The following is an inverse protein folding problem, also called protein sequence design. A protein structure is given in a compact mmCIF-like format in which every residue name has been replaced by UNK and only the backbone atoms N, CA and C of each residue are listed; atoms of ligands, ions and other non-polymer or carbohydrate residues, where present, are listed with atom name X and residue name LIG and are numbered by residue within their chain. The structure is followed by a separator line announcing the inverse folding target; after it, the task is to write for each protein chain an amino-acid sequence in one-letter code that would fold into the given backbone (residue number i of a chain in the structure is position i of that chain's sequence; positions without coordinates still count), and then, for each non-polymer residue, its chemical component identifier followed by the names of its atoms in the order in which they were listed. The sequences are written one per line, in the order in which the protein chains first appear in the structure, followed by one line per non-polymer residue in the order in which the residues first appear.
data_IF_424223560552
#
_entry.id   IF_424223560552
#
_cell.length_a   1.000
_cell.length_b   1.000
_cell.length_c   1.000
_cell.angle_alpha   90.00
_cell.angle_beta   90.00
_cell.angle_gamma   90.00
#
_symmetry.space_group_name_H-M   'P 1'
#
loop_
_entity.id
_entity.type
_entity.pdbx_description
1 polymer ?
#
# COMPACT_ATOMS: atom_id res chain seq x y z
N UNK A 1 6.15 -1.78 9.32
CA UNK A 1 5.23 -2.00 8.64
C UNK A 1 4.92 0.01 8.20
N UNK A 2 5.32 0.88 9.51
CA UNK A 2 5.02 2.56 9.41
C UNK A 2 5.21 2.80 7.78
N UNK A 3 5.98 2.32 6.71
CA UNK A 3 5.97 3.08 5.32
C UNK A 3 5.16 2.51 4.49
N UNK A 4 4.54 0.99 4.91
CA UNK A 4 3.25 1.38 3.70
C UNK A 4 2.02 1.71 4.62
N UNK A 5 1.88 1.83 5.56
CA UNK A 5 1.00 2.95 5.96
C UNK A 5 0.61 4.32 5.23
N UNK A 6 2.30 5.07 5.69
CA UNK A 6 2.55 5.93 5.25
C UNK A 6 2.01 6.08 3.44
N UNK A 7 2.50 4.93 2.57
CA UNK A 7 1.88 4.90 1.08
C UNK A 7 0.65 5.09 1.17
N UNK A 8 -0.21 4.29 2.24
CA UNK A 8 -1.23 4.38 1.67
C UNK A 8 -2.42 5.62 2.34
N UNK A 9 -1.70 6.48 2.83
CA UNK A 9 -2.08 7.93 3.59
C UNK A 9 -1.80 8.46 2.17
N UNK A 10 -0.50 8.69 1.75
CA UNK A 10 -0.33 9.43 0.58
C UNK A 10 -0.88 9.64 -1.09
N UNK A 11 -1.52 8.26 -1.11
CA UNK A 11 -1.91 7.73 -2.18
C UNK A 11 -3.56 8.25 -2.00
N UNK A 12 -4.15 8.44 -0.71
CA UNK A 12 -5.36 8.90 -0.16
C UNK A 12 -5.30 10.40 -0.42
N UNK A 13 -4.71 10.70 -0.10
CA UNK A 13 -4.42 12.38 -0.06
C UNK A 13 -3.81 12.85 -1.21
N UNK A 14 -3.06 12.45 -2.10
CA UNK A 14 -2.81 12.79 -2.85
C UNK A 14 -2.54 12.25 -4.28
N UNK A 15 -2.87 11.25 -4.50
CA UNK A 15 -3.25 10.53 -5.59
C UNK A 15 -4.75 10.57 -6.67
N UNK A 16 -4.22 10.32 -7.55
CA UNK A 16 -5.20 11.11 -9.23
C UNK A 16 -6.09 9.68 -9.15
N UNK A 17 -7.34 10.63 -9.67
CA UNK A 17 -8.39 9.21 -10.05
C UNK A 17 -8.12 9.05 -11.37
N UNK A 18 -7.99 7.69 -11.45
CA UNK A 18 -8.26 7.25 -12.89
C UNK A 18 -9.00 5.29 -13.16
N UNK A 19 -9.76 6.03 -14.51
CA UNK A 19 -10.69 4.80 -14.70
C UNK A 19 -9.56 3.66 -15.08
N UNK A 20 -10.60 2.47 -14.75
CA UNK A 20 -10.01 1.47 -15.07
C UNK A 20 -11.11 0.39 -16.05
N UNK A 21 -10.13 -0.82 -16.57
CA UNK A 21 -10.97 -1.78 -17.20
C UNK A 21 -11.50 -2.55 -16.76
N UNK A 22 -12.41 -2.10 -15.71
CA UNK A 22 -13.41 -3.32 -14.60
C UNK A 22 -14.41 -1.81 -14.11
N UNK A 23 -14.22 -0.77 -14.53
CA UNK A 23 -15.12 0.30 -14.85
C UNK A 23 -15.92 0.42 -13.07
N UNK A 24 -14.84 0.48 -11.98
CA UNK A 24 -14.76 0.63 -10.89
C UNK A 24 -13.68 1.97 -10.49
N UNK A 25 -12.96 2.12 -11.36
CA UNK A 25 -11.97 3.51 -10.98
C UNK A 25 -10.91 2.84 -10.09
N UNK A 26 -9.56 3.70 -9.71
CA UNK A 26 -8.80 3.66 -8.90
C UNK A 26 -8.15 5.09 -8.64
N UNK A 27 -7.69 5.27 -7.37
CA UNK A 27 -6.79 6.65 -6.61
C UNK A 27 -5.36 5.74 -6.92
N UNK A 28 -4.45 6.37 -7.64
CA UNK A 28 -2.83 5.77 -7.83
C UNK A 28 -2.11 7.37 -7.79
N UNK A 29 -1.00 6.46 -7.71
CA UNK A 29 0.28 7.37 -7.69
C UNK A 29 1.49 6.69 -8.11
N UNK A 30 2.47 7.17 -8.95
CA UNK A 30 3.27 6.90 -9.72
C UNK A 30 4.83 6.66 -8.77
N UNK A 31 5.67 5.70 -9.18
CA UNK A 31 6.63 5.97 -8.38
C UNK A 31 7.03 5.58 -6.99
N UNK A 32 6.89 4.47 -6.29
CA UNK A 32 6.80 4.37 -4.48
C UNK A 32 8.41 3.51 -4.46
N UNK A 33 9.34 3.76 -3.44
CA UNK A 33 9.73 2.76 -3.06
C UNK A 33 9.67 2.71 -1.79
N UNK A 34 9.65 1.05 -1.28
CA UNK A 34 9.51 0.24 0.02
C UNK A 34 10.99 0.03 0.32
N UNK A 35 10.89 0.01 1.74
CA UNK A 35 12.34 -0.60 2.18
C UNK A 35 12.26 -1.48 3.70
N UNK A 36 12.40 -2.72 3.67
CA UNK A 36 11.76 -3.23 4.81
C UNK A 36 13.53 -4.19 5.66
N UNK A 37 13.97 -3.55 6.58
CA UNK A 37 14.82 -4.71 7.65
C UNK A 37 14.00 -5.82 8.37
N UNK A 38 14.60 -7.08 7.36
CA UNK A 38 14.48 -8.50 8.15
C UNK A 38 14.51 -9.02 9.45
N UNK A 39 16.27 -8.20 9.79
CA UNK A 39 16.27 -8.78 11.03
C UNK A 39 15.70 -8.45 12.23
N UNK A 40 14.70 -6.81 11.70
CA UNK A 40 13.57 -6.68 13.17
C UNK A 40 12.70 -7.10 13.02
N UNK A 41 12.30 -8.44 11.73
CA UNK A 41 11.11 -9.43 11.74
C UNK A 41 10.80 -8.95 10.60
N UNK A 42 9.73 -10.30 10.66
CA UNK A 42 8.75 -10.53 9.00
C UNK A 42 8.04 -9.68 8.70
N UNK A 43 8.29 -8.91 7.53
CA UNK A 43 7.39 -7.63 7.20
C UNK A 43 5.86 -7.33 6.91
N UNK A 44 5.11 -8.85 7.42
CA UNK A 44 3.89 -9.53 7.33
C UNK A 44 2.86 -7.75 7.80
N UNK A 45 1.90 -7.61 6.74
CA UNK A 45 0.69 -6.81 7.26
C UNK A 45 -0.12 -7.26 8.79
N UNK A 46 -0.26 -6.23 9.92
CA UNK A 46 -0.73 -6.73 11.07
C UNK A 46 -2.15 -5.88 11.48
N UNK A 47 -2.09 -5.10 10.31
CA UNK A 47 -3.43 -4.17 10.64
C UNK A 47 -4.81 -4.52 10.28
N UNK A 48 -4.49 -5.55 9.38
CA UNK A 48 -5.88 -6.37 9.45
C UNK A 48 -5.54 -7.90 8.82
N UNK A 49 -6.08 -9.02 9.54
CA UNK A 49 -5.94 -10.08 9.59
C UNK A 49 -5.45 -10.91 8.11
N UNK A 50 -4.39 -11.55 7.87
CA UNK A 50 -3.91 -11.75 6.55
C UNK A 50 -4.37 -13.40 6.18
N UNK A 51 -5.12 -13.74 5.42
CA UNK A 51 -5.54 -15.40 5.22
C UNK A 51 -4.53 -15.95 5.20
N UNK A 52 -3.60 -16.31 5.81
CA UNK A 52 -2.38 -17.20 6.18
C UNK A 52 -2.47 -18.40 6.23
N UNK A 53 -2.07 -19.72 5.29
CA UNK A 53 -1.81 -20.71 5.62
C UNK A 53 -1.04 -21.72 6.49
#
# INVERSE_FOLDING_TARGET
MKAYIDLLQYILENGEKRDDRTNTGTISSFGHQLSFDLEKGFPAVTTKSLAWK
#
